data_IF_487037260446
#
_entry.id   IF_487037260446
#
_cell.length_a   1.000
_cell.length_b   1.000
_cell.length_c   1.000
_cell.angle_alpha   90.00
_cell.angle_beta   90.00
_cell.angle_gamma   90.00
#
_symmetry.space_group_name_H-M   'P 1'
#
loop_
_entity.id
_entity.type
_entity.pdbx_description
1 polymer ?
#
# COMPACT_ATOMS: atom_id res chain seq x y z
N UNK A 1 17.31 -37.88 -37.20
CA UNK A 1 19.10 -38.06 -37.35
C UNK A 1 19.63 -37.49 -36.17
N UNK A 2 20.01 -38.20 -34.94
CA UNK A 2 21.37 -37.91 -33.90
C UNK A 2 22.19 -37.59 -34.43
N UNK A 3 22.97 -36.15 -33.81
CA UNK A 3 24.07 -36.04 -33.15
C UNK A 3 23.98 -35.05 -32.09
N UNK A 4 24.50 -35.61 -30.59
CA UNK A 4 25.56 -36.52 -29.97
C UNK A 4 26.94 -35.52 -30.45
N UNK A 5 27.20 -34.48 -29.59
CA UNK A 5 28.52 -34.15 -28.70
C UNK A 5 28.13 -34.15 -27.32
N UNK A 6 28.44 -34.24 -26.47
CA UNK A 6 29.24 -34.86 -24.78
C UNK A 6 30.76 -34.85 -25.20
N UNK A 7 30.96 -33.60 -24.09
CA UNK A 7 32.16 -33.63 -23.52
C UNK A 7 31.78 -32.79 -21.99
N UNK A 8 31.92 -33.92 -20.75
CA UNK A 8 32.94 -34.29 -20.19
C UNK A 8 34.06 -32.94 -20.21
N UNK A 9 34.20 -32.39 -18.78
CA UNK A 9 35.39 -32.04 -17.90
C UNK A 9 35.50 -31.97 -16.15
N UNK A 10 36.34 -32.82 -16.00
CA UNK A 10 35.97 -32.95 -14.12
C UNK A 10 37.19 -32.16 -13.82
N UNK A 11 36.89 -31.50 -13.16
CA UNK A 11 38.61 -31.12 -12.29
C UNK A 11 37.94 -31.39 -10.90
N UNK A 12 39.01 -31.67 -9.98
CA UNK A 12 39.33 -32.02 -8.60
C UNK A 12 40.46 -31.71 -7.96
N UNK A 13 40.11 -31.62 -6.43
CA UNK A 13 40.69 -31.27 -5.59
C UNK A 13 40.97 -29.58 -4.58
N UNK A 14 41.02 -29.13 -3.87
CA UNK A 14 42.05 -29.75 -2.81
C UNK A 14 41.54 -28.87 -1.52
N UNK A 15 41.55 -29.79 0.00
CA UNK A 15 41.87 -28.96 0.98
C UNK A 15 42.37 -27.74 1.56
N UNK A 16 41.87 -27.57 2.97
CA UNK A 16 42.76 -26.77 3.33
C UNK A 16 41.86 -26.96 5.25
N UNK A 17 42.85 -27.20 6.07
CA UNK A 17 42.97 -27.18 7.84
C UNK A 17 42.31 -26.07 8.00
N UNK A 18 41.78 -26.19 9.17
CA UNK A 18 41.98 -26.57 10.35
C UNK A 18 42.64 -25.85 11.46
N UNK A 19 41.88 -24.97 12.07
CA UNK A 19 42.72 -24.43 13.86
C UNK A 19 41.57 -24.01 14.64
N UNK A 20 42.34 -25.03 15.57
CA UNK A 20 41.84 -25.07 17.66
C UNK A 20 42.03 -24.12 17.79
N UNK A 21 40.74 -23.24 18.69
CA UNK A 21 41.04 -22.63 20.12
C UNK A 21 39.77 -22.38 20.42
N UNK A 22 39.43 -23.06 21.98
CA UNK A 22 40.17 -22.97 22.88
C UNK A 22 39.51 -22.52 23.90
N UNK A 23 38.90 -23.84 24.88
CA UNK A 23 37.92 -24.19 25.94
C UNK A 23 38.40 -23.26 26.83
N UNK A 24 38.16 -22.40 27.69
CA UNK A 24 37.88 -21.86 29.01
C UNK A 24 36.78 -21.22 29.26
N UNK A 25 36.70 -22.33 30.46
CA UNK A 25 35.46 -22.20 31.52
C UNK A 25 35.69 -20.80 32.06
N UNK A 26 34.90 -19.94 32.49
CA UNK A 26 34.47 -19.32 33.83
C UNK A 26 32.86 -18.82 33.61
N UNK A 27 32.36 -17.85 34.72
CA UNK A 27 31.07 -18.86 35.46
C UNK A 27 29.91 -18.32 34.94
N UNK A 28 28.77 -19.15 35.16
CA UNK A 28 27.22 -19.25 35.71
C UNK A 28 27.26 -17.70 36.61
N UNK A 29 26.60 -17.05 35.63
CA UNK A 29 25.52 -15.73 35.80
C UNK A 29 24.45 -16.12 35.16
N UNK A 30 23.32 -16.31 35.93
CA UNK A 30 22.23 -16.43 35.69
C UNK A 30 20.99 -15.43 36.08
N UNK A 31 20.89 -14.37 35.10
CA UNK A 31 20.12 -12.96 34.78
C UNK A 31 18.98 -13.47 34.10
N UNK A 32 17.69 -13.70 34.47
CA UNK A 32 16.50 -13.27 34.02
C UNK A 32 16.32 -12.92 32.50
N UNK A 33 15.63 -14.01 32.02
CA UNK A 33 14.59 -13.16 30.84
C UNK A 33 14.82 -12.02 29.89
N UNK A 34 15.32 -12.31 28.91
CA UNK A 34 14.58 -11.21 27.61
C UNK A 34 13.79 -12.20 26.70
N UNK A 35 13.13 -11.72 26.13
CA UNK A 35 11.78 -12.09 25.37
C UNK A 35 12.68 -12.03 24.15
N UNK A 36 12.61 -13.15 23.28
CA UNK A 36 12.95 -13.13 21.73
C UNK A 36 11.74 -12.04 21.15
N UNK A 37 12.12 -10.74 20.93
CA UNK A 37 11.06 -10.24 19.57
C UNK A 37 11.48 -10.40 18.90
N UNK A 38 10.89 -11.89 18.64
CA UNK A 38 10.76 -11.92 16.53
C UNK A 38 9.78 -11.30 16.24
N UNK A 39 10.55 -10.26 15.10
CA UNK A 39 9.87 -9.13 14.52
C UNK A 39 8.45 -10.29 13.79
N UNK A 40 7.57 -9.81 14.45
CA UNK A 40 6.60 -10.55 13.12
C UNK A 40 6.67 -10.52 11.52
N UNK A 41 7.20 -11.34 11.12
CA UNK A 41 7.28 -11.30 9.67
C UNK A 41 5.73 -11.08 9.27
N UNK A 42 5.43 -10.32 9.24
CA UNK A 42 4.05 -9.71 8.16
C UNK A 42 3.96 -9.67 6.85
N UNK A 43 4.02 -11.12 6.57
CA UNK A 43 3.84 -11.91 5.06
C UNK A 43 2.39 -11.16 5.17
N UNK A 44 2.44 -10.44 3.95
CA UNK A 44 1.08 -9.91 3.27
C UNK A 44 0.70 -11.44 2.67
N UNK A 45 -0.25 -12.35 3.04
CA UNK A 45 -0.93 -13.69 2.89
C UNK A 45 -0.99 -13.77 1.39
N UNK A 46 -0.25 -14.25 0.75
CA UNK A 46 -0.65 -14.54 -1.13
C UNK A 46 -1.98 -15.10 -1.16
N UNK A 47 -3.02 -14.41 -1.11
CA UNK A 47 -4.47 -14.83 -1.41
C UNK A 47 -4.21 -15.08 -2.71
N UNK A 48 -4.70 -16.29 -2.51
CA UNK A 48 -4.83 -17.57 -3.74
C UNK A 48 -6.32 -17.49 -3.72
N UNK A 49 -6.56 -16.42 -4.22
CA UNK A 49 -7.65 -15.94 -5.10
C UNK A 49 -7.39 -16.22 -6.67
N UNK A 50 -8.00 -17.39 -7.54
CA UNK A 50 -8.52 -17.61 -8.63
C UNK A 50 -9.22 -16.53 -9.39
N UNK A 51 -7.61 -15.69 -10.56
CA UNK A 51 -8.38 -15.19 -11.63
C UNK A 51 -8.41 -13.79 -10.75
N UNK A 52 -7.20 -13.18 -11.48
CA UNK A 52 -7.26 -11.21 -10.91
C UNK A 52 -8.42 -10.66 -11.77
N UNK A 53 -9.83 -10.50 -11.94
CA UNK A 53 -10.15 -9.76 -12.69
C UNK A 53 -10.35 -8.03 -12.18
N UNK A 54 -9.56 -7.61 -13.29
CA UNK A 54 -9.43 -6.20 -13.05
C UNK A 54 -10.12 -5.53 -14.40
N UNK A 55 -10.73 -3.92 -13.77
CA UNK A 55 -11.17 -2.89 -13.95
C UNK A 55 -10.65 -1.84 -13.99
N UNK A 56 -11.03 -1.18 -15.36
CA UNK A 56 -10.37 0.51 -15.60
C UNK A 56 -11.11 1.75 -14.61
N UNK A 57 -10.05 1.64 -13.95
CA UNK A 57 -10.01 3.28 -12.98
C UNK A 57 -9.67 4.85 -14.05
N UNK A 58 -10.37 5.32 -13.91
CA UNK A 58 -9.61 6.61 -14.68
C UNK A 58 -10.01 7.47 -13.44
N UNK A 59 -8.11 8.20 -13.30
CA UNK A 59 -8.14 9.16 -11.95
C UNK A 59 -7.94 10.38 -12.85
N UNK A 60 -8.49 11.46 -12.50
CA UNK A 60 -8.13 12.74 -13.12
C UNK A 60 -7.62 13.63 -12.31
N UNK A 61 -5.81 13.94 -12.35
CA UNK A 61 -5.03 14.98 -11.73
C UNK A 61 -5.88 16.10 -11.56
N UNK A 62 -4.86 16.51 -9.90
CA UNK A 62 -4.58 18.41 -9.86
C UNK A 62 -5.14 19.10 -11.23
N UNK A 63 -4.19 18.76 -11.79
CA UNK A 63 -4.07 19.85 -13.05
C UNK A 63 -5.22 19.12 -14.48
N UNK A 64 -6.00 18.35 -14.32
CA UNK A 64 -6.84 17.66 -15.10
C UNK A 64 -6.18 16.56 -16.50
N UNK A 65 -5.10 16.06 -15.92
CA UNK A 65 -5.03 15.07 -16.96
C UNK A 65 -5.42 13.74 -16.36
N UNK A 66 -5.78 12.77 -17.42
CA UNK A 66 -6.24 11.74 -16.93
C UNK A 66 -5.59 10.72 -17.23
N UNK A 67 -5.89 9.40 -16.23
CA UNK A 67 -5.00 8.47 -15.46
C UNK A 67 -5.32 7.02 -15.73
N UNK A 68 -6.08 6.56 -16.85
CA UNK A 68 -6.63 5.18 -16.76
C UNK A 68 -5.65 4.23 -16.75
N UNK A 69 -5.91 3.34 -15.61
CA UNK A 69 -5.42 2.23 -14.63
C UNK A 69 -6.22 1.08 -14.26
N UNK A 70 -5.52 0.01 -14.19
CA UNK A 70 -6.12 -1.64 -14.37
C UNK A 70 -6.16 -1.75 -12.70
N UNK A 71 -7.31 -1.79 -12.06
CA UNK A 71 -7.80 -2.00 -10.63
C UNK A 71 -7.95 -3.28 -10.27
N UNK A 72 -7.42 -4.02 -9.38
CA UNK A 72 -7.90 -5.16 -9.16
C UNK A 72 -9.35 -5.01 -8.20
N UNK A 73 -9.90 -6.24 -8.17
CA UNK A 73 -11.20 -6.46 -7.38
C UNK A 73 -10.98 -6.32 -6.08
N UNK A 74 -11.16 -5.94 -5.36
CA UNK A 74 -11.12 -5.85 -3.39
C UNK A 74 -9.64 -5.06 -3.02
N UNK A 75 -9.48 -4.26 -4.35
CA UNK A 75 -8.07 -3.35 -4.16
C UNK A 75 -9.47 -2.04 -3.60
N UNK A 76 -8.47 -1.32 -2.61
CA UNK A 76 -9.17 -0.02 -2.13
C UNK A 76 -8.71 1.35 -3.50
N UNK A 77 -9.28 2.44 -3.83
CA UNK A 77 -9.08 3.25 -4.98
C UNK A 77 -7.72 3.98 -4.36
N UNK A 78 -7.03 4.11 -3.31
CA UNK A 78 -6.05 4.54 -2.80
C UNK A 78 -4.57 3.82 -2.66
N UNK A 79 -4.92 2.28 -2.57
CA UNK A 79 -3.65 1.28 -2.90
C UNK A 79 -3.23 1.78 -4.67
N UNK A 80 -5.00 1.47 -5.02
CA UNK A 80 -4.67 1.56 -6.91
C UNK A 80 -4.01 2.82 -7.10
N UNK A 81 -4.02 3.88 -6.73
CA UNK A 81 -3.05 4.96 -6.81
C UNK A 81 -1.92 4.90 -6.67
N UNK A 82 -1.42 4.77 -5.84
CA UNK A 82 -0.17 4.59 -5.47
C UNK A 82 0.57 3.54 -6.09
N UNK A 83 0.08 2.21 -6.22
CA UNK A 83 0.26 1.49 -7.18
C UNK A 83 0.68 1.55 -8.68
N UNK A 84 0.17 2.50 -9.02
CA UNK A 84 -0.16 3.07 -10.49
C UNK A 84 0.98 4.64 -10.67
N UNK A 85 1.52 4.96 -9.73
CA UNK A 85 2.49 6.66 -8.94
C UNK A 85 1.51 7.52 -9.56
N UNK A 86 0.16 7.34 -9.02
CA UNK A 86 -0.92 8.36 -9.15
C UNK A 86 -0.70 9.58 -7.83
N UNK A 87 -0.46 11.01 -8.30
CA UNK A 87 -0.61 11.95 -7.12
C UNK A 87 -1.48 12.10 -6.34
N UNK A 88 -2.35 11.08 -5.31
CA UNK A 88 -3.56 10.72 -4.36
C UNK A 88 -2.77 11.14 -2.69
N UNK A 89 -3.08 11.68 -2.10
CA UNK A 89 -2.58 11.87 -0.86
C UNK A 89 -3.18 11.07 0.01
N UNK A 90 -2.31 10.33 1.16
CA UNK A 90 -3.02 9.25 2.22
C UNK A 90 -2.67 9.62 3.44
N UNK A 91 -2.14 10.24 3.75
CA UNK A 91 -1.04 11.10 4.79
C UNK A 91 -1.60 9.33 6.17
N UNK A 92 -2.36 9.28 6.49
CA UNK A 92 -3.13 7.86 7.24
C UNK A 92 -3.20 6.62 6.86
N UNK A 93 -2.79 6.43 5.67
CA UNK A 93 -2.53 4.77 5.39
C UNK A 93 -3.88 4.17 5.21
N UNK A 94 -4.69 5.12 5.00
CA UNK A 94 -6.53 4.69 4.75
C UNK A 94 -6.84 4.47 6.83
N UNK A 95 -6.34 5.01 7.53
CA UNK A 95 -6.63 4.46 8.83
C UNK A 95 -8.04 5.58 9.31
N UNK A 96 -8.39 5.79 8.09
CA UNK A 96 -9.57 6.76 8.54
C UNK A 96 -9.72 8.26 9.46
N UNK A 97 -8.29 8.68 9.51
CA UNK A 97 -8.08 9.66 10.62
C UNK A 97 -7.92 10.56 10.03
N UNK A 98 -7.94 11.13 8.88
CA UNK A 98 -7.41 12.05 7.68
C UNK A 98 -8.39 11.94 6.55
N UNK A 99 -8.78 13.39 5.26
CA UNK A 99 -9.21 13.63 4.21
C UNK A 99 -8.66 13.53 3.11
N UNK A 100 -6.96 12.89 3.26
CA UNK A 100 -6.04 13.67 1.93
C UNK A 100 -6.66 12.89 0.93
N UNK A 101 -7.55 11.61 1.05
CA UNK A 101 -7.57 10.49 0.34
C UNK A 101 -8.39 11.15 -0.57
N UNK A 102 -9.44 12.20 -0.27
CA UNK A 102 -10.51 12.77 -0.48
C UNK A 102 -10.18 12.18 -2.51
N UNK A 103 -11.68 12.09 -3.08
CA UNK A 103 -11.88 11.77 -4.27
C UNK A 103 -13.46 12.34 -4.74
N UNK A 104 -13.41 12.36 -5.77
CA UNK A 104 -15.11 13.13 -6.05
C UNK A 104 -15.21 12.32 -7.30
N UNK A 105 -16.16 11.35 -7.43
CA UNK A 105 -16.72 10.63 -8.63
C UNK A 105 -18.07 11.57 -9.60
N UNK A 106 -17.04 11.44 -11.07
CA UNK A 106 -17.86 12.67 -12.08
C UNK A 106 -19.38 11.94 -12.74
N UNK A 107 -18.97 10.82 -12.30
CA UNK A 107 -20.71 10.48 -12.77
C UNK A 107 -21.40 9.75 -11.07
N UNK A 108 -22.33 10.74 -11.14
CA UNK A 108 -23.79 9.86 -9.99
C UNK A 108 -23.85 8.68 -9.88
N UNK A 109 -23.71 7.60 -11.37
CA UNK A 109 -24.19 6.73 -11.59
C UNK A 109 -23.40 5.82 -11.22
N UNK A 110 -22.09 5.79 -11.01
CA UNK A 110 -21.08 4.76 -10.41
C UNK A 110 -20.93 5.15 -8.63
N UNK A 111 -21.41 6.55 -8.19
CA UNK A 111 -21.42 6.83 -7.20
C UNK A 111 -22.78 6.10 -6.10
N UNK A 112 -23.57 5.73 -6.98
CA UNK A 112 -25.04 5.29 -6.24
C UNK A 112 -24.99 3.92 -6.38
N UNK A 113 -23.94 2.89 -6.80
CA UNK A 113 -23.28 1.85 -6.77
C UNK A 113 -22.39 1.21 -5.14
N UNK A 114 -21.93 2.39 -5.15
CA UNK A 114 -21.15 2.68 -3.72
C UNK A 114 -21.70 2.15 -2.48
N UNK A 115 -21.33 1.63 -1.33
CA UNK A 115 -22.17 1.28 -0.17
C UNK A 115 -22.26 2.94 0.53
N UNK A 116 -23.44 3.24 1.21
CA UNK A 116 -23.21 4.27 1.76
C UNK A 116 -21.96 5.09 2.57
N UNK A 117 -21.51 5.93 3.18
CA UNK A 117 -20.48 6.44 3.55
C UNK A 117 -21.42 6.17 5.43
N UNK A 118 -19.91 6.24 5.90
CA UNK A 118 -20.36 5.76 7.29
C UNK A 118 -20.11 7.21 8.08
N UNK A 119 -21.14 7.15 9.22
CA UNK A 119 -20.61 8.66 9.83
C UNK A 119 -19.49 8.74 10.44
N UNK A 120 -18.50 8.18 10.50
CA UNK A 120 -17.07 8.08 10.68
C UNK A 120 -16.65 8.76 9.58
N UNK A 121 -16.91 8.45 8.27
CA UNK A 121 -16.32 8.91 6.74
C UNK A 121 -17.02 10.15 6.61
N UNK A 122 -18.21 9.97 6.84
CA UNK A 122 -18.79 11.68 6.37
C UNK A 122 -18.06 12.70 7.29
N UNK A 123 -18.31 12.11 9.09
CA UNK A 123 -17.16 13.25 9.98
C UNK A 123 -16.05 13.76 9.20
N UNK A 124 -15.03 12.82 8.62
CA UNK A 124 -13.57 13.59 8.03
C UNK A 124 -13.93 13.52 6.38
N UNK A 125 -14.95 13.46 5.77
CA UNK A 125 -15.22 14.53 4.51
C UNK A 125 -15.59 15.69 4.99
N UNK A 126 -16.16 16.22 5.96
CA UNK A 126 -16.44 17.61 6.54
C UNK A 126 -15.06 18.25 6.79
N UNK A 127 -14.15 17.78 6.57
CA UNK A 127 -12.58 18.45 6.93
C UNK A 127 -11.72 18.57 5.52
N UNK A 128 -12.78 17.80 4.12
CA UNK A 128 -12.16 18.16 3.13
C UNK A 128 -12.34 18.92 2.12
N UNK A 129 -11.47 19.81 1.57
CA UNK A 129 -11.14 20.57 0.60
C UNK A 129 -12.13 20.48 -0.83
N UNK A 130 -13.42 21.31 -1.16
CA UNK A 130 -13.77 21.16 -2.51
C UNK A 130 -14.87 20.15 -1.97
N UNK A 131 -15.49 19.44 -1.17
CA UNK A 131 -16.33 18.61 -1.06
C UNK A 131 -17.95 18.49 -1.91
N UNK A 132 -18.02 17.83 -2.35
CA UNK A 132 -19.25 17.85 -2.94
C UNK A 132 -20.32 16.47 -2.80
N UNK A 133 -21.09 16.45 -3.41
CA UNK A 133 -22.20 15.29 -3.36
C UNK A 133 -21.72 13.96 -3.98
N UNK A 134 -21.08 13.99 -4.31
CA UNK A 134 -20.39 12.56 -5.24
C UNK A 134 -18.99 12.70 -4.14
N UNK A 135 -18.43 13.08 -2.98
CA UNK A 135 -17.15 12.86 -2.67
C UNK A 135 -17.18 11.74 -1.70
N UNK A 136 -16.11 11.03 -2.00
CA UNK A 136 -15.58 9.94 -0.81
C UNK A 136 -14.33 9.46 -0.74
N UNK A 137 -13.76 9.22 0.50
CA UNK A 137 -12.43 8.73 1.20
C UNK A 137 -12.30 7.46 0.29
N UNK A 138 -10.90 7.81 -0.90
CA UNK A 138 -10.54 6.94 -1.44
C UNK A 138 -9.92 5.59 -0.90
N UNK A 139 -9.13 6.06 0.57
CA UNK A 139 -9.12 4.62 1.26
C UNK A 139 -10.19 3.86 1.85
N UNK A 140 -11.67 4.50 1.40
CA UNK A 140 -12.82 3.45 1.64
C UNK A 140 -13.43 3.14 0.98
N UNK A 141 -13.18 3.44 -0.72
CA UNK A 141 -14.22 2.82 -1.65
C UNK A 141 -12.98 1.26 -1.82
N UNK A 142 -13.24 0.04 -1.86
CA UNK A 142 -13.63 -0.73 -2.29
C UNK A 142 -13.81 -1.12 -3.99
N UNK A 143 -12.62 -1.70 -4.97
CA UNK A 143 -13.11 -1.56 -6.16
C UNK A 143 -13.99 -2.91 -6.41
N UNK A 144 -15.29 -2.66 -6.67
CA UNK A 144 -16.15 -3.91 -6.89
C UNK A 144 -16.30 -3.80 -9.33
N UNK A 145 -16.60 -5.05 -9.74
CA UNK A 145 -16.76 -4.85 -11.13
C UNK A 145 -18.02 -4.01 -11.39
N UNK A 146 -18.53 -3.32 -10.57
CA UNK A 146 -19.62 -2.09 -10.96
C UNK A 146 -18.75 -0.74 -11.23
N UNK A 147 -17.85 -0.25 -11.17
CA UNK A 147 -16.78 0.91 -11.19
C UNK A 147 -15.97 0.58 -12.17
N UNK A 148 -16.46 -0.62 -13.14
CA UNK A 148 -15.71 -0.81 -14.48
C UNK A 148 -15.37 0.37 -15.36
N UNK A 149 -14.86 1.33 -15.86
CA UNK A 149 -15.09 2.47 -16.18
C UNK A 149 -15.29 3.98 -15.87
N UNK A 150 -14.82 3.45 -14.07
CA UNK A 150 -15.80 5.05 -13.28
C UNK A 150 -14.77 5.67 -13.69
N UNK A 151 -14.73 7.17 -13.66
CA UNK A 151 -14.22 8.27 -13.54
C UNK A 151 -14.04 8.73 -12.46
N UNK A 152 -12.95 9.31 -11.27
CA UNK A 152 -12.74 9.94 -10.15
C UNK A 152 -11.51 10.92 -10.28
N UNK A 153 -11.89 12.07 -9.90
CA UNK A 153 -11.42 13.55 -9.97
C UNK A 153 -10.27 13.75 -8.57
N UNK A 154 -9.37 13.65 -8.22
CA UNK A 154 -8.72 14.55 -7.26
C UNK A 154 -8.75 15.84 -7.46
N UNK A 155 -9.02 16.55 -5.97
CA UNK A 155 -9.19 17.92 -5.72
C UNK A 155 -8.07 18.35 -5.69
N UNK A 156 -8.14 20.17 -5.97
CA UNK A 156 -6.78 20.58 -6.32
C UNK A 156 -6.07 20.26 -5.09
N UNK A 157 -6.57 20.90 -4.02
CA UNK A 157 -5.67 20.86 -2.84
C UNK A 157 -6.54 19.80 -1.91
N UNK A 158 -5.43 19.28 -0.94
CA UNK A 158 -6.03 18.51 0.81
C UNK A 158 -5.54 19.12 1.65
N UNK A 159 -6.15 18.69 2.94
CA UNK A 159 -5.99 19.36 4.24
C UNK A 159 -5.05 18.19 5.19
N UNK A 160 -3.91 18.42 4.40
CA UNK A 160 -2.42 17.61 5.42
C UNK A 160 -2.12 19.01 6.21
N UNK A 161 -2.63 18.59 7.57
CA UNK A 161 -1.85 19.11 8.69
C UNK A 161 -0.37 19.56 8.89
N UNK A 162 0.19 19.95 7.90
CA UNK A 162 1.84 20.06 8.05
C UNK A 162 1.56 21.15 8.80
N UNK A 163 2.02 20.93 10.09
CA UNK A 163 2.47 22.04 11.30
C UNK A 163 3.46 22.59 10.72
N UNK A 164 3.44 23.85 10.15
CA UNK A 164 4.51 24.38 9.78
C UNK A 164 5.31 25.41 10.50
N UNK A 165 6.13 24.39 11.03
CA UNK A 165 7.19 25.24 11.89
C UNK A 165 7.42 25.63 13.28
N UNK A 166 6.57 25.22 14.08
CA UNK A 166 6.32 25.11 15.51
C UNK A 166 7.30 24.81 16.15
N UNK A 167 8.61 25.13 16.09
CA UNK A 167 9.86 24.34 17.27
C UNK A 167 9.44 25.47 18.66
N UNK A 168 8.86 24.61 19.54
CA UNK A 168 8.44 24.98 20.90
C UNK A 168 9.90 25.39 21.60
N UNK A 169 9.60 26.56 22.15
CA UNK A 169 11.07 27.14 23.17
C UNK A 169 10.89 26.40 24.28
N UNK A 170 12.34 25.92 24.73
CA UNK A 170 12.37 25.34 25.66
C UNK A 170 12.25 26.18 26.81
N UNK A 171 11.52 25.79 27.72
CA UNK A 171 11.46 26.87 28.96
C UNK A 171 12.50 26.29 30.13
#
# INVERSE_FOLDING_TARGET
MLRFCTHVLRAHGIAASGSSIGFTTVPFFRWSAWLHTSVPNYHKPNSLIDGQEKVDITYIDKEGKEHTVAAQIGENLLEVAHDNEIDLEGACEGSLACSTCHLIFESEDYYKKLPEATEDELDMLDLAFGLTDTSRLGCQVVVTKELDGARVRIPAASRNFYVDGHKPKPH
#
